data_IF_073449394777
#
_entry.id   IF_073449394777
#
_cell.length_a   1.000
_cell.length_b   1.000
_cell.length_c   1.000
_cell.angle_alpha   90.00
_cell.angle_beta   90.00
_cell.angle_gamma   90.00
#
_symmetry.space_group_name_H-M   'P 1'
#
loop_
_entity.id
_entity.type
_entity.pdbx_description
1 polymer ?
#
# COMPACT_ATOMS: atom_id res chain seq x y z
N UNK A 1 12.69 2.72 10.55
CA UNK A 1 11.47 3.50 9.93
C UNK A 1 10.17 2.74 9.99
N UNK A 2 9.33 3.70 10.86
CA UNK A 2 7.84 4.00 11.16
C UNK A 2 6.85 3.62 10.17
N UNK A 3 6.03 3.24 10.32
CA UNK A 3 5.16 2.84 9.06
C UNK A 3 4.10 4.60 8.82
N UNK A 4 3.98 5.22 9.93
CA UNK A 4 3.74 6.24 9.07
C UNK A 4 4.67 7.21 7.82
N UNK A 5 6.29 6.89 8.48
CA UNK A 5 7.00 7.49 7.34
C UNK A 5 7.03 6.96 5.98
N UNK A 6 6.66 5.92 6.11
CA UNK A 6 7.04 4.48 4.89
C UNK A 6 5.69 5.17 4.30
N UNK A 7 4.35 5.56 4.90
CA UNK A 7 3.28 6.10 3.84
C UNK A 7 2.67 7.21 3.31
N UNK A 8 3.53 8.00 3.98
CA UNK A 8 3.86 9.95 3.79
C UNK A 8 4.02 10.26 2.25
N UNK A 9 5.13 9.30 1.82
CA UNK A 9 5.20 9.61 0.46
C UNK A 9 3.93 9.09 -0.78
N UNK A 10 3.49 7.81 -0.22
CA UNK A 10 2.64 7.20 -1.01
C UNK A 10 1.24 8.02 -0.87
N UNK A 11 1.02 8.46 0.14
CA UNK A 11 -0.15 9.38 0.69
C UNK A 11 0.27 10.49 0.37
N UNK A 12 1.01 11.20 -0.46
CA UNK A 12 1.40 12.08 -1.25
C UNK A 12 1.00 12.42 -2.72
N UNK A 13 1.28 10.88 -3.05
CA UNK A 13 1.10 10.61 -4.65
C UNK A 13 -0.26 10.53 -5.11
N UNK A 14 -1.02 9.22 -4.27
CA UNK A 14 -2.45 9.09 -4.13
C UNK A 14 -3.47 10.67 -3.78
N UNK A 15 -2.63 11.32 -3.23
CA UNK A 15 -3.45 12.54 -3.16
C UNK A 15 -3.80 13.28 -4.53
N UNK A 16 -2.60 13.48 -4.63
CA UNK A 16 -1.93 13.70 -6.56
C UNK A 16 -2.97 13.87 -7.37
N UNK A 17 -2.63 12.56 -7.06
CA UNK A 17 -3.51 11.72 -8.50
C UNK A 17 -4.81 11.24 -8.06
N UNK A 18 -5.53 11.19 -7.25
CA UNK A 18 -6.91 10.63 -6.91
C UNK A 18 -8.30 11.07 -7.94
N UNK A 19 -8.16 12.44 -7.95
CA UNK A 19 -9.37 13.06 -9.25
C UNK A 19 -8.86 12.54 -10.67
N UNK A 20 -8.13 12.45 -10.92
CA UNK A 20 -7.49 11.85 -12.29
C UNK A 20 -8.40 10.58 -12.58
N UNK A 21 -7.21 9.37 -11.37
CA UNK A 21 -7.45 8.42 -11.49
C UNK A 21 -8.85 7.71 -11.18
N UNK A 22 -9.70 8.30 -10.20
CA UNK A 22 -11.15 8.64 -10.71
C UNK A 22 -11.77 8.53 -11.58
N UNK A 23 -11.79 9.78 -12.69
CA UNK A 23 -12.58 10.36 -13.35
C UNK A 23 -12.15 9.59 -15.03
N UNK A 24 -10.68 9.37 -15.19
CA UNK A 24 -10.44 8.56 -16.49
C UNK A 24 -10.35 6.78 -16.22
N UNK A 25 -10.19 6.45 -14.81
CA UNK A 25 -10.14 5.17 -14.75
C UNK A 25 -8.97 4.45 -14.49
N UNK A 26 -7.65 5.45 -14.63
CA UNK A 26 -5.99 5.12 -14.82
C UNK A 26 -5.69 4.36 -13.86
N UNK A 27 -4.71 3.46 -14.02
CA UNK A 27 -4.01 3.01 -13.41
C UNK A 27 -2.87 4.28 -12.52
N UNK A 28 -3.00 3.87 -11.12
CA UNK A 28 -2.38 4.72 -10.15
C UNK A 28 -0.97 4.58 -10.55
N UNK A 29 -0.03 4.80 -11.36
CA UNK A 29 1.59 4.26 -11.68
C UNK A 29 2.40 5.01 -10.30
N UNK A 30 2.09 6.16 -10.05
CA UNK A 30 2.97 7.01 -9.30
C UNK A 30 2.86 6.08 -7.67
N UNK A 31 1.44 6.02 -7.38
CA UNK A 31 1.45 5.54 -5.79
C UNK A 31 2.03 4.27 -5.34
N UNK A 32 1.70 3.03 -6.84
CA UNK A 32 1.98 1.90 -6.96
C UNK A 32 3.54 1.76 -6.24
N UNK A 33 4.15 2.73 -7.36
CA UNK A 33 5.58 3.08 -7.19
C UNK A 33 6.04 3.74 -6.34
N UNK A 34 5.62 4.76 -5.32
CA UNK A 34 5.82 4.64 -4.11
C UNK A 34 5.22 3.86 -3.29
N UNK A 35 4.84 2.76 -3.12
CA UNK A 35 4.36 1.64 -2.46
C UNK A 35 5.44 0.74 -2.65
N UNK A 36 5.42 0.30 -3.54
CA UNK A 36 7.25 -0.26 -3.66
C UNK A 36 8.41 0.62 -3.05
N UNK A 37 8.47 1.38 -3.50
CA UNK A 37 10.18 2.39 -3.11
C UNK A 37 9.68 2.18 -1.41
N UNK A 38 8.99 2.24 -0.44
CA UNK A 38 8.23 2.55 0.73
C UNK A 38 8.34 0.86 1.72
N UNK A 39 8.63 -0.02 0.87
CA UNK A 39 8.65 -1.38 1.43
C UNK A 39 7.54 -1.77 1.80
N UNK A 40 6.37 -1.14 1.93
CA UNK A 40 4.89 -1.31 2.20
C UNK A 40 3.72 -2.52 1.74
N UNK A 41 4.69 -2.76 0.02
CA UNK A 41 4.59 -4.27 -0.45
C UNK A 41 4.76 -5.22 0.39
N UNK A 42 5.56 -5.38 1.37
CA UNK A 42 5.57 -7.01 2.23
C UNK A 42 5.96 -6.49 3.52
N UNK A 43 4.19 -5.27 3.37
CA UNK A 43 3.97 -5.36 5.15
C UNK A 43 4.11 -6.58 6.34
N UNK A 44 3.33 -7.19 5.22
CA UNK A 44 2.44 -8.20 6.34
C UNK A 44 3.79 -9.73 6.20
N UNK A 45 4.58 -9.67 5.28
CA UNK A 45 4.99 -10.70 4.46
C UNK A 45 6.30 -11.07 6.14
N UNK A 46 6.94 -12.09 6.29
CA UNK A 46 7.66 -12.63 7.66
C UNK A 46 9.25 -11.39 7.01
N UNK A 47 9.98 -11.48 8.08
CA UNK A 47 10.95 -10.37 8.07
C UNK A 47 12.21 -11.64 7.06
N UNK A 48 12.37 -12.79 7.62
CA UNK A 48 12.85 -14.01 7.04
C UNK A 48 13.08 -13.91 5.14
N UNK A 49 11.96 -13.55 4.42
CA UNK A 49 11.89 -13.56 3.44
C UNK A 49 11.41 -11.99 2.94
N UNK A 50 12.33 -11.25 3.65
CA UNK A 50 12.50 -9.40 3.62
C UNK A 50 11.72 -8.18 3.77
N UNK A 51 10.39 -8.88 4.54
CA UNK A 51 8.99 -8.39 4.67
C UNK A 51 9.31 -7.50 6.41
N UNK A 52 7.96 -6.65 6.41
CA UNK A 52 8.04 -5.88 7.37
C UNK A 52 7.55 -6.59 8.98
N UNK A 53 7.16 -7.54 8.53
CA UNK A 53 6.53 -8.50 9.87
C UNK A 53 5.59 -7.97 10.55
N UNK A 54 4.77 -7.06 9.72
CA UNK A 54 4.07 -6.38 10.98
C UNK A 54 2.16 -7.16 10.76
N UNK A 55 1.59 -6.61 12.20
CA UNK A 55 0.42 -7.54 11.69
C UNK A 55 -1.01 -6.90 11.31
N UNK A 56 -2.19 -7.29 12.01
CA UNK A 56 -3.49 -6.72 11.14
C UNK A 56 -3.61 -5.25 11.65
N UNK A 57 -3.09 -4.69 12.69
CA UNK A 57 -3.24 -3.48 13.22
C UNK A 57 -2.64 -2.91 11.99
N UNK A 58 -1.12 -2.78 11.90
CA UNK A 58 -0.65 -1.87 10.98
C UNK A 58 -1.41 -2.14 9.38
N UNK A 59 -1.95 -3.24 8.86
CA UNK A 59 -2.33 -3.58 7.71
C UNK A 59 -3.57 -2.38 7.54
N UNK A 60 -4.29 -2.36 8.36
CA UNK A 60 -5.94 -1.63 8.56
C UNK A 60 -5.48 -0.54 8.55
N UNK A 61 -4.53 0.26 9.57
CA UNK A 61 -3.76 1.95 9.28
C UNK A 61 -3.72 2.31 8.00
N UNK A 62 -2.57 1.08 7.87
CA UNK A 62 -2.20 1.93 6.13
C UNK A 62 -3.24 1.79 5.36
N UNK A 63 -3.82 0.90 5.15
CA UNK A 63 -4.90 0.46 4.21
C UNK A 63 -6.40 1.74 4.40
N UNK A 64 -6.97 2.05 5.46
CA UNK A 64 -7.37 2.84 5.52
C UNK A 64 -7.05 4.58 5.59
N UNK A 65 -5.64 4.62 5.61
CA UNK A 65 -4.91 5.61 5.37
C UNK A 65 -4.90 6.38 3.73
N UNK A 66 -4.80 4.90 3.68
CA UNK A 66 -4.96 4.93 1.79
C UNK A 66 -6.38 5.39 1.22
N UNK A 67 -7.43 4.55 2.30
CA UNK A 67 -8.70 4.96 1.26
C UNK A 67 -8.76 6.49 1.54
N UNK A 68 -8.53 6.83 2.32
CA UNK A 68 -9.50 8.52 2.44
C UNK A 68 -8.60 8.98 1.19
N UNK A 69 -7.18 9.08 1.34
CA UNK A 69 -6.48 9.94 -0.04
C UNK A 69 -6.87 8.90 -1.14
N UNK A 70 -6.94 7.72 -1.68
CA UNK A 70 -7.22 7.79 -3.25
C UNK A 70 -7.41 6.07 -2.89
N UNK A 71 -9.67 5.41 -3.45
CA UNK A 71 -9.74 4.57 -2.88
C UNK A 71 -9.20 3.41 -3.71
N UNK A 72 -8.81 3.92 -5.38
CA UNK A 72 -8.05 2.71 -6.39
C UNK A 72 -6.62 2.11 -5.31
N UNK A 73 -5.97 2.97 -5.52
CA UNK A 73 -4.53 3.21 -4.49
C UNK A 73 -4.63 2.01 -3.39
N UNK A 74 -5.60 2.02 -2.92
CA UNK A 74 -5.86 1.34 -0.97
C UNK A 74 -6.54 -0.28 -1.71
N UNK A 75 -7.29 -0.11 -2.57
CA UNK A 75 -8.10 -1.43 -3.06
C UNK A 75 -6.53 -2.19 -3.62
N UNK A 76 -6.20 -1.61 -4.57
CA UNK A 76 -4.60 -2.19 -5.00
C UNK A 76 -3.36 -2.88 -4.40
N UNK A 77 -3.81 -2.11 -3.31
CA UNK A 77 -2.72 -2.59 -1.97
C UNK A 77 -3.45 -3.14 -1.49
N UNK A 78 -4.57 -3.30 -0.75
CA UNK A 78 -5.11 -4.52 0.11
C UNK A 78 -5.04 -6.14 -0.73
N UNK A 79 -5.46 -5.75 -2.08
CA UNK A 79 -5.05 -6.78 -2.52
C UNK A 79 -4.08 -7.76 -2.83
N UNK A 80 -3.13 -6.87 -3.41
CA UNK A 80 -1.99 -7.68 -3.18
C UNK A 80 -1.24 -7.90 -2.09
N UNK A 81 -1.87 -7.45 -1.11
CA UNK A 81 -1.15 -7.86 0.50
C UNK A 81 -1.50 -9.31 1.08
N UNK A 82 -3.20 -8.96 0.05
CA UNK A 82 -4.00 -9.96 0.74
C UNK A 82 -3.44 -11.69 -0.06
N UNK A 83 -3.22 -10.98 -1.35
CA UNK A 83 -2.47 -12.33 -2.31
C UNK A 83 -1.25 -13.18 -1.53
N UNK A 84 -0.08 -11.78 -1.16
CA UNK A 84 1.15 -12.23 -1.24
C UNK A 84 1.09 -13.00 0.03
N UNK A 85 0.06 -12.83 0.96
CA UNK A 85 0.28 -13.27 2.29
C UNK A 85 0.13 -15.04 2.20
N UNK A 86 -0.80 -15.47 1.23
CA UNK A 86 -0.94 -16.70 1.05
C UNK A 86 0.05 -16.92 0.18
N UNK A 87 0.61 -16.75 -0.64
CA UNK A 87 1.84 -16.89 -1.86
C UNK A 87 3.19 -17.73 -0.63
N UNK A 88 3.35 -16.32 0.67
CA UNK A 88 4.29 -16.30 1.26
C UNK A 88 3.89 -17.52 2.39
N UNK A 89 3.07 -17.92 2.61
CA UNK A 89 2.69 -19.01 3.41
C UNK A 89 2.74 -20.96 2.95
N UNK A 90 2.90 -20.66 1.05
CA UNK A 90 2.73 -22.08 0.76
C UNK A 90 4.34 -22.87 0.60
#
# INVERSE_FOLDING_TARGET
>A
MDLRDRLEPVLADARESARQVDADGSFPAASVSALRNSGLLGLTLPEEVGGLGAGPHELVAAVSSLAGACGSTAMIYLMHVSSAMAVAAA
#
